data_IF_450015684664
#
_entry.id   IF_450015684664
#
_cell.length_a   1.000
_cell.length_b   1.000
_cell.length_c   1.000
_cell.angle_alpha   90.00
_cell.angle_beta   90.00
_cell.angle_gamma   90.00
#
_symmetry.space_group_name_H-M   'P 1'
#
loop_
_entity.id
_entity.type
_entity.pdbx_description
1 polymer ?
#
# COMPACT_ATOMS: atom_id res chain seq x y z
N UNK A 1 11.05 -21.83 49.76
CA UNK A 1 11.25 -22.73 48.69
C UNK A 1 10.92 -21.94 47.18
N UNK A 2 11.21 -21.44 46.59
CA UNK A 2 10.58 -20.89 44.82
C UNK A 2 10.93 -21.77 44.78
N UNK A 3 9.49 -22.82 43.59
CA UNK A 3 9.83 -23.43 42.60
C UNK A 3 9.32 -22.68 41.48
N UNK A 4 10.41 -22.40 40.75
CA UNK A 4 10.65 -21.97 39.37
C UNK A 4 9.80 -23.08 38.54
N UNK A 5 8.33 -22.70 38.18
CA UNK A 5 8.03 -23.75 36.94
C UNK A 5 8.54 -23.19 35.87
N UNK A 6 9.51 -23.59 35.14
CA UNK A 6 10.37 -23.56 33.60
C UNK A 6 9.09 -24.52 32.61
N UNK A 7 8.34 -23.21 32.19
CA UNK A 7 7.32 -24.01 30.92
C UNK A 7 8.17 -24.64 30.16
N UNK A 8 8.45 -26.31 30.03
CA UNK A 8 8.96 -26.79 28.77
C UNK A 8 8.17 -26.83 28.06
N UNK A 9 8.61 -25.76 26.47
CA UNK A 9 8.46 -26.27 25.13
C UNK A 9 7.09 -25.94 24.82
N UNK A 10 6.65 -24.67 24.48
CA UNK A 10 6.03 -24.58 23.26
C UNK A 10 6.59 -24.65 21.53
N UNK A 11 6.62 -26.06 21.16
CA UNK A 11 6.27 -26.63 20.07
C UNK A 11 6.02 -25.78 18.68
N UNK A 12 6.38 -24.57 18.17
CA UNK A 12 5.93 -23.80 16.76
C UNK A 12 6.33 -24.79 15.49
N UNK A 13 5.29 -25.68 15.56
CA UNK A 13 4.90 -26.27 14.19
C UNK A 13 4.52 -25.30 12.73
N UNK A 14 5.58 -24.55 12.06
CA UNK A 14 5.17 -23.73 11.19
C UNK A 14 4.82 -24.83 10.04
N UNK A 15 3.94 -25.05 9.66
CA UNK A 15 3.69 -25.97 8.43
C UNK A 15 4.14 -25.23 7.19
N UNK A 16 4.81 -24.68 6.54
CA UNK A 16 4.71 -23.81 5.45
C UNK A 16 3.81 -24.47 4.33
N UNK A 17 3.10 -23.89 3.74
CA UNK A 17 2.33 -24.44 2.09
C UNK A 17 3.20 -24.86 1.76
N UNK A 18 3.67 -26.07 1.04
CA UNK A 18 4.14 -26.42 0.29
C UNK A 18 4.04 -25.68 -1.40
N UNK A 19 4.50 -24.33 -1.74
CA UNK A 19 4.03 -24.73 -3.26
C UNK A 19 4.11 -25.73 -4.17
N UNK A 20 3.68 -26.52 -4.63
CA UNK A 20 3.87 -26.99 -5.81
C UNK A 20 4.41 -27.10 -6.92
N UNK A 21 5.98 -27.21 -7.09
CA UNK A 21 6.82 -27.12 -8.30
C UNK A 21 5.95 -27.91 -9.23
N UNK A 22 5.03 -26.94 -9.85
CA UNK A 22 5.12 -27.38 -10.81
C UNK A 22 5.72 -27.04 -12.43
N UNK A 23 6.78 -27.86 -12.90
CA UNK A 23 7.74 -27.76 -13.98
C UNK A 23 7.27 -28.01 -14.74
N UNK A 24 6.71 -26.78 -15.46
CA UNK A 24 6.59 -26.13 -16.87
C UNK A 24 7.30 -25.37 -17.17
N UNK A 25 8.01 -25.12 -17.63
CA UNK A 25 9.17 -23.71 -18.09
C UNK A 25 9.12 -22.98 -18.23
N UNK A 26 7.96 -22.28 -17.84
CA UNK A 26 7.70 -20.58 -17.56
C UNK A 26 7.03 -20.19 -16.47
N UNK A 27 7.69 -19.56 -15.11
CA UNK A 27 7.47 -19.33 -14.04
C UNK A 27 6.38 -17.89 -13.78
N UNK A 28 5.32 -18.74 -13.66
CA UNK A 28 4.16 -18.24 -13.06
C UNK A 28 4.46 -16.70 -12.56
N UNK A 29 3.77 -16.05 -12.79
CA UNK A 29 4.38 -14.22 -12.03
C UNK A 29 3.27 -14.77 -10.57
N UNK A 30 4.70 -14.32 -10.05
CA UNK A 30 3.97 -13.97 -8.61
C UNK A 30 3.93 -12.85 -8.22
N UNK A 31 2.78 -12.12 -7.91
CA UNK A 31 2.94 -10.82 -7.67
C UNK A 31 1.99 -10.97 -5.94
N UNK A 32 2.42 -9.98 -5.36
CA UNK A 32 2.33 -9.99 -3.64
C UNK A 32 1.56 -8.64 -3.57
N UNK A 33 0.02 -8.99 -2.95
CA UNK A 33 -0.93 -7.59 -3.01
C UNK A 33 -1.18 -7.68 -1.51
N UNK A 34 -0.95 -8.60 -0.65
CA UNK A 34 -0.98 -8.20 0.75
C UNK A 34 0.08 -7.97 1.80
N UNK A 35 0.09 -6.46 1.78
CA UNK A 35 1.32 -6.15 2.51
C UNK A 35 1.25 -5.54 3.84
N UNK A 36 0.15 -6.35 4.53
CA UNK A 36 -0.03 -5.53 5.86
C UNK A 36 0.67 -6.22 6.72
N UNK A 37 1.01 -5.35 7.42
CA UNK A 37 2.34 -5.63 8.65
C UNK A 37 1.86 -6.18 10.08
N UNK A 38 0.77 -6.58 10.04
CA UNK A 38 0.07 -7.26 10.96
C UNK A 38 -0.79 -8.58 10.79
N UNK A 39 -0.16 -9.31 10.74
CA UNK A 39 -0.14 -11.04 10.51
C UNK A 39 -2.04 -11.22 10.69
N UNK A 40 -2.09 -11.24 12.54
CA UNK A 40 -3.26 -11.28 13.68
C UNK A 40 -2.90 -10.64 14.24
N UNK A 41 -4.21 -10.20 15.03
CA UNK A 41 -4.60 -9.53 16.75
C UNK A 41 -5.43 -10.59 17.56
N UNK A 42 -5.08 -11.65 18.37
CA UNK A 42 -6.45 -12.51 19.50
C UNK A 42 -5.75 -11.97 20.34
N UNK A 43 -7.02 -11.17 20.90
CA UNK A 43 -6.76 -10.78 22.50
C UNK A 43 -7.59 -11.52 23.34
N UNK A 44 -7.64 -12.60 23.35
CA UNK A 44 -9.16 -13.41 23.69
C UNK A 44 -9.04 -15.00 23.19
N UNK A 45 -7.64 -15.80 23.61
CA UNK A 45 -7.57 -17.23 23.35
C UNK A 45 -8.07 -17.69 24.53
N UNK A 46 -8.23 -18.71 24.80
CA UNK A 46 -8.94 -19.72 26.35
C UNK A 46 -8.10 -21.27 25.52
N UNK A 47 -7.30 -21.51 26.43
CA UNK A 47 -6.88 -22.45 26.46
C UNK A 47 -7.58 -23.95 26.83
N UNK A 48 -7.44 -25.09 26.33
CA UNK A 48 -8.34 -26.12 26.32
C UNK A 48 -7.73 -26.88 27.87
N UNK A 49 -8.94 -27.98 28.38
CA UNK A 49 -8.47 -28.48 29.83
C UNK A 49 -7.34 -28.79 30.01
N UNK A 50 -6.18 -28.98 28.97
CA UNK A 50 -5.02 -29.32 29.42
C UNK A 50 -3.81 -28.54 29.13
N UNK A 51 -4.33 -26.89 28.60
CA UNK A 51 -3.22 -26.53 28.60
C UNK A 51 -2.93 -25.97 27.37
N UNK A 52 -3.80 -26.13 26.38
CA UNK A 52 -3.30 -26.36 25.07
C UNK A 52 -4.03 -24.58 24.14
N UNK A 53 -3.54 -23.94 23.65
CA UNK A 53 -3.97 -22.79 23.15
C UNK A 53 -3.80 -23.22 21.43
N UNK A 54 -4.58 -22.87 20.55
CA UNK A 54 -4.18 -23.70 19.43
C UNK A 54 -4.78 -22.01 18.21
N UNK A 55 -4.21 -21.77 17.25
CA UNK A 55 -4.73 -20.22 16.44
C UNK A 55 -3.91 -20.91 15.18
N UNK A 56 -4.68 -20.59 14.22
CA UNK A 56 -4.81 -21.09 12.95
C UNK A 56 -4.12 -19.33 12.31
N UNK A 57 -3.77 -18.95 11.27
CA UNK A 57 -3.70 -17.17 10.73
C UNK A 57 -2.99 -17.76 9.42
N UNK A 58 -3.17 -16.79 7.96
CA UNK A 58 -2.60 -16.86 7.28
C UNK A 58 -1.23 -15.33 7.49
N UNK A 59 -0.04 -15.74 6.76
CA UNK A 59 0.51 -14.66 6.99
C UNK A 59 0.57 -13.54 5.47
N UNK A 60 0.60 -12.78 6.03
CA UNK A 60 0.82 -11.71 4.80
C UNK A 60 1.72 -11.81 4.08
N UNK A 61 2.00 -11.52 2.81
CA UNK A 61 2.66 -11.64 1.48
C UNK A 61 4.45 -10.74 2.01
N UNK A 62 4.53 -10.04 2.87
CA UNK A 62 5.28 -9.23 3.04
C UNK A 62 6.48 -10.13 3.31
N UNK A 63 7.60 -9.84 2.71
CA UNK A 63 8.79 -10.18 2.73
C UNK A 63 9.74 -9.72 3.69
N UNK A 64 9.63 -10.48 5.02
CA UNK A 64 10.31 -9.48 6.08
C UNK A 64 10.45 -11.11 7.15
N UNK A 65 10.57 -10.04 8.55
CA UNK A 65 11.22 -10.90 9.89
C UNK A 65 10.16 -10.88 10.58
N UNK A 66 8.99 -11.54 10.94
CA UNK A 66 7.77 -11.26 11.42
C UNK A 66 7.84 -12.26 13.24
N UNK A 67 7.88 -11.32 13.87
CA UNK A 67 7.87 -11.42 15.18
C UNK A 67 6.32 -12.15 15.96
N UNK A 68 6.67 -13.07 16.58
CA UNK A 68 4.78 -13.41 17.39
C UNK A 68 5.60 -13.13 18.75
N UNK A 69 4.48 -12.47 19.38
CA UNK A 69 4.30 -12.02 21.00
C UNK A 69 2.90 -12.66 21.00
N UNK A 70 3.30 -13.11 22.43
CA UNK A 70 2.13 -14.22 23.54
C UNK A 70 2.34 -13.76 24.74
N UNK A 71 0.91 -13.56 25.51
CA UNK A 71 0.69 -13.17 26.67
C UNK A 71 0.09 -14.56 27.36
N UNK A 72 0.33 -15.20 28.28
CA UNK A 72 -0.69 -15.98 28.64
C UNK A 72 -0.65 -15.60 30.56
N UNK A 73 -1.72 -15.90 31.06
CA UNK A 73 -2.05 -15.90 32.13
C UNK A 73 -3.34 -16.73 32.65
N UNK A 74 -2.70 -17.26 34.30
CA UNK A 74 -3.98 -17.97 35.19
C UNK A 74 -5.27 -16.81 35.71
N UNK A 75 -5.99 -17.52 36.56
CA UNK A 75 -6.85 -17.06 37.61
C UNK A 75 -6.57 -16.18 37.68
N UNK A 76 -5.71 -16.41 38.99
CA UNK A 76 -4.70 -16.76 40.22
C UNK A 76 -3.47 -15.58 39.77
N UNK A 77 -3.78 -14.96 38.28
CA UNK A 77 -2.69 -14.16 38.00
C UNK A 77 -0.99 -14.38 37.78
N UNK A 78 -0.83 -15.48 38.28
CA UNK A 78 0.45 -16.31 37.25
C UNK A 78 0.42 -16.00 35.62
N UNK A 79 1.48 -15.41 35.60
CA UNK A 79 1.71 -14.95 33.78
C UNK A 79 2.74 -15.58 32.97
N UNK A 80 2.82 -15.80 31.76
CA UNK A 80 3.97 -16.40 31.25
C UNK A 80 4.03 -15.49 29.67
N UNK A 81 5.23 -15.39 29.35
CA UNK A 81 5.20 -14.50 28.25
C UNK A 81 6.41 -15.37 26.90
N UNK A 82 5.42 -15.31 25.46
CA UNK A 82 6.06 -15.95 24.62
C UNK A 82 6.54 -15.06 23.74
N UNK A 83 7.83 -15.15 23.19
CA UNK A 83 8.56 -14.49 22.05
C UNK A 83 8.69 -15.52 20.80
N UNK A 84 9.00 -14.87 19.82
CA UNK A 84 9.60 -16.30 18.76
C UNK A 84 9.21 -15.16 17.57
N UNK A 85 10.41 -15.73 16.19
CA UNK A 85 10.74 -15.01 15.26
C UNK A 85 10.30 -15.84 14.13
N UNK A 86 10.12 -15.51 13.25
CA UNK A 86 10.03 -16.58 12.17
C UNK A 86 10.35 -15.22 10.65
N UNK A 87 11.50 -16.18 9.38
CA UNK A 87 11.51 -15.08 8.70
C UNK A 87 11.08 -15.34 7.56
N UNK A 88 10.26 -14.53 6.39
CA UNK A 88 9.67 -15.20 5.83
C UNK A 88 10.66 -14.58 4.30
N UNK A 89 11.40 -15.46 3.14
CA UNK A 89 11.98 -14.31 2.11
C UNK A 89 12.12 -15.49 0.94
N UNK A 90 12.19 -14.69 -0.17
CA UNK A 90 12.68 -15.44 -1.63
C UNK A 90 14.12 -15.43 -1.87
N UNK A 91 14.60 -16.45 -2.64
CA UNK A 91 16.28 -16.55 -2.87
C UNK A 91 16.22 -14.85 -3.70
N UNK A 92 15.37 -14.56 -4.71
CA UNK A 92 15.46 -13.27 -5.35
C UNK A 92 14.45 -12.68 -5.14
N UNK A 93 14.07 -11.40 -4.60
CA UNK A 93 13.25 -10.52 -4.21
C UNK A 93 12.88 -9.09 -4.44
N UNK A 94 11.96 -8.87 -5.08
CA UNK A 94 11.60 -7.71 -5.73
C UNK A 94 11.03 -6.62 -4.55
N UNK A 95 11.70 -4.90 -4.15
CA UNK A 95 11.06 -4.30 -2.98
C UNK A 95 10.90 -3.15 -3.58
N UNK A 96 9.71 -2.31 -4.61
CA UNK A 96 9.74 -1.27 -4.65
C UNK A 96 9.37 -0.06 -4.01
N UNK A 97 10.28 1.48 -4.12
CA UNK A 97 9.87 2.43 -3.19
C UNK A 97 9.11 3.00 -3.89
N UNK A 98 7.71 2.92 -3.20
CA UNK A 98 6.37 3.56 -3.75
C UNK A 98 6.37 5.11 -3.31
N UNK A 99 6.04 5.73 -4.13
CA UNK A 99 5.67 7.30 -3.34
C UNK A 99 3.97 7.27 -2.68
N UNK A 100 3.80 7.96 -1.72
CA UNK A 100 2.39 7.96 -1.41
C UNK A 100 1.56 8.31 -2.02
N UNK A 101 1.87 9.41 -3.02
CA UNK A 101 1.28 10.02 -3.67
C UNK A 101 1.79 10.14 -4.81
N UNK A 102 1.50 10.94 -6.00
CA UNK A 102 1.67 12.14 -7.05
C UNK A 102 0.56 12.76 -7.60
N UNK A 103 1.24 13.88 -7.79
CA UNK A 103 0.36 14.90 -8.24
C UNK A 103 0.24 14.90 -9.77
N UNK A 104 -0.63 15.65 -10.64
CA UNK A 104 -0.69 15.52 -11.93
C UNK A 104 0.11 17.14 -12.47
N UNK A 105 0.96 16.62 -13.16
CA UNK A 105 2.18 16.97 -13.80
C UNK A 105 3.41 17.60 -13.45
N UNK A 106 3.29 16.66 -12.40
CA UNK A 106 5.09 15.89 -11.74
C UNK A 106 5.71 14.63 -12.20
N UNK A 107 6.95 14.81 -11.90
CA UNK A 107 7.77 13.51 -12.81
C UNK A 107 8.60 13.20 -11.69
N UNK A 108 8.43 11.88 -11.36
CA UNK A 108 8.77 11.06 -10.49
C UNK A 108 9.54 9.81 -10.84
N UNK A 109 10.68 9.70 -10.02
CA UNK A 109 10.84 8.05 -10.54
C UNK A 109 10.66 7.20 -10.00
N UNK A 110 10.38 5.72 -9.96
CA UNK A 110 9.73 5.29 -9.23
C UNK A 110 11.09 3.79 -9.11
N UNK A 111 11.62 3.34 -8.35
CA UNK A 111 12.93 2.96 -7.59
C UNK A 111 12.69 1.18 -7.46
N UNK A 112 12.33 0.55 -8.38
CA UNK A 112 12.78 -0.91 -7.37
C UNK A 112 13.89 -1.67 -6.73
N UNK A 113 13.94 -2.07 -6.11
CA UNK A 113 15.69 -2.95 -5.61
C UNK A 113 14.91 -4.04 -5.58
N UNK A 114 16.41 -5.00 -6.19
CA UNK A 114 16.39 -6.34 -6.50
C UNK A 114 17.25 -7.10 -5.67
N UNK A 115 17.08 -7.98 -4.83
CA UNK A 115 18.20 -8.59 -3.69
C UNK A 115 18.04 -10.06 -4.01
N UNK A 116 19.48 -10.30 -4.58
CA UNK A 116 19.89 -11.69 -4.16
C UNK A 116 20.08 -12.42 -2.87
N UNK A 117 19.34 -13.17 -2.50
CA UNK A 117 19.75 -14.37 -1.15
C UNK A 117 20.04 -15.84 -1.22
N UNK A 118 20.06 -16.18 -2.95
CA UNK A 118 20.23 -16.93 -3.18
C UNK A 118 21.47 -17.40 -3.15
N UNK A 119 22.44 -18.77 -4.13
CA UNK A 119 23.29 -18.97 -3.91
C UNK A 119 24.44 -18.67 -4.93
N UNK A 120 24.25 -17.91 -6.00
CA UNK A 120 24.18 -17.61 -7.48
C UNK A 120 24.27 -16.29 -7.97
N UNK A 121 24.65 -15.78 -8.82
CA UNK A 121 24.34 -14.56 -9.61
C UNK A 121 22.58 -15.08 -9.92
N UNK A 122 22.32 -14.02 -10.68
CA UNK A 122 20.96 -14.08 -11.08
C UNK A 122 20.29 -12.58 -11.97
N UNK A 123 19.58 -12.72 -13.42
CA UNK A 123 19.43 -12.02 -14.37
C UNK A 123 18.50 -12.28 -14.85
N UNK A 124 17.94 -11.27 -15.42
CA UNK A 124 16.43 -11.26 -15.92
C UNK A 124 15.74 -9.96 -16.03
N UNK A 125 14.69 -10.09 -16.54
CA UNK A 125 13.58 -8.73 -16.62
C UNK A 125 13.28 -8.25 -15.58
N UNK A 126 13.11 -6.58 -15.20
CA UNK A 126 11.73 -6.19 -14.53
C UNK A 126 11.32 -5.10 -15.29
N UNK A 127 9.69 -5.61 -14.73
CA UNK A 127 8.90 -4.61 -15.63
C UNK A 127 7.68 -4.42 -14.82
N UNK A 128 8.01 -2.90 -14.95
CA UNK A 128 6.57 -1.98 -14.44
C UNK A 128 5.30 -1.71 -15.26
N UNK A 129 4.20 -1.69 -14.89
CA UNK A 129 2.96 -1.79 -15.33
C UNK A 129 1.96 -0.91 -14.78
N UNK A 130 1.41 0.39 -15.31
CA UNK A 130 0.15 1.15 -14.57
C UNK A 130 -0.98 0.78 -15.36
N UNK A 131 -1.70 0.60 -14.49
CA UNK A 131 -3.23 0.32 -14.98
C UNK A 131 -4.35 1.41 -14.17
N UNK A 132 -4.78 1.97 -15.17
CA UNK A 132 -6.85 2.26 -13.73
C UNK A 132 -7.40 1.26 -13.64
N UNK A 133 -7.61 0.98 -11.92
CA UNK A 133 -8.17 -0.11 -11.47
C UNK A 133 -9.72 -0.26 -11.86
N UNK A 134 -10.09 0.52 -12.64
CA UNK A 134 -11.90 0.16 -12.76
C UNK A 134 -11.97 -0.06 -14.15
N UNK A 135 -11.09 0.54 -15.08
CA UNK A 135 -11.19 -0.47 -16.48
C UNK A 135 -10.25 -1.46 -16.78
N UNK A 136 -9.10 -1.39 -16.38
CA UNK A 136 -8.05 -2.49 -16.73
C UNK A 136 -7.08 -1.99 -17.57
N UNK A 137 -7.51 -0.35 -18.46
CA UNK A 137 -6.62 0.09 -19.00
C UNK A 137 -5.10 0.37 -18.90
N UNK A 138 -4.09 0.02 -19.58
CA UNK A 138 -2.75 0.01 -19.11
C UNK A 138 -2.36 1.43 -19.22
N UNK A 139 -1.82 2.56 -19.01
CA UNK A 139 -1.73 3.66 -18.87
C UNK A 139 0.30 3.82 -19.15
N UNK A 140 0.75 2.33 -18.68
CA UNK A 140 2.29 3.00 -18.53
C UNK A 140 2.70 1.52 -18.52
N UNK A 141 3.53 1.18 -19.45
CA UNK A 141 4.47 -0.15 -19.38
C UNK A 141 6.17 -0.15 -19.91
N UNK A 142 6.51 -0.54 -19.13
CA UNK A 142 8.04 -0.14 -19.31
C UNK A 142 8.93 -1.40 -18.42
N UNK A 143 10.11 -1.86 -19.54
CA UNK A 143 10.71 -3.04 -19.09
C UNK A 143 12.22 -3.07 -19.09
N UNK A 144 12.88 -3.39 -18.35
CA UNK A 144 14.68 -3.49 -17.96
C UNK A 144 15.27 -4.19 -17.66
N UNK A 145 16.29 -4.47 -18.15
CA UNK A 145 17.12 -5.92 -18.17
C UNK A 145 17.55 -5.54 -16.66
N UNK A 146 17.90 -6.66 -15.79
CA UNK A 146 18.85 -6.08 -14.34
C UNK A 146 19.97 -7.66 -14.33
N UNK A 147 20.74 -7.48 -13.51
CA UNK A 147 21.79 -8.30 -13.06
C UNK A 147 22.24 -8.33 -11.80
N UNK A 148 22.29 -9.21 -11.27
CA UNK A 148 22.30 -9.02 -9.28
C UNK A 148 23.46 -10.11 -8.88
N UNK A 149 24.34 -9.46 -8.72
CA UNK A 149 25.30 -10.70 -8.09
C UNK A 149 25.51 -11.37 -6.22
N UNK A 150 25.24 -12.14 -6.04
CA UNK A 150 25.22 -13.12 -5.17
C UNK A 150 25.03 -12.31 -3.75
N UNK A 151 24.54 -12.33 -2.57
CA UNK A 151 24.59 -11.67 -1.51
C UNK A 151 24.47 -10.22 -2.23
N UNK A 152 23.92 -9.46 -3.01
CA UNK A 152 24.21 -8.26 -3.54
C UNK A 152 22.78 -7.58 -3.63
N UNK A 153 22.38 -6.10 -3.70
CA UNK A 153 21.21 -5.70 -4.49
C UNK A 153 21.49 -4.52 -5.79
N UNK A 154 20.27 -4.82 -6.67
CA UNK A 154 20.21 -3.83 -7.58
C UNK A 154 19.40 -3.12 -7.68
N UNK A 155 19.61 -2.11 -8.25
CA UNK A 155 18.34 -1.38 -8.58
C UNK A 155 18.30 -0.13 -9.79
N UNK A 156 16.32 -0.45 -10.39
CA UNK A 156 16.08 -0.13 -11.68
C UNK A 156 15.65 0.68 -11.57
N UNK A 157 15.49 1.68 -12.39
CA UNK A 157 13.84 3.24 -12.19
C UNK A 157 13.53 3.05 -13.32
N UNK A 158 11.90 3.36 -12.91
CA UNK A 158 11.10 4.13 -13.79
C UNK A 158 10.53 5.26 -13.91
N UNK A 159 10.81 5.88 -15.22
CA UNK A 159 10.24 7.48 -14.84
C UNK A 159 8.67 7.50 -14.96
N UNK A 160 7.78 8.19 -14.51
CA UNK A 160 6.57 8.88 -14.63
C UNK A 160 6.10 9.76 -14.55
N UNK A 161 5.27 10.14 -15.45
CA UNK A 161 4.83 11.69 -14.93
C UNK A 161 2.97 11.32 -15.56
N UNK A 162 1.92 11.36 -14.56
CA UNK A 162 0.54 11.16 -14.54
C UNK A 162 -0.22 12.67 -15.87
N UNK A 163 -0.21 12.02 -16.85
CA UNK A 163 -1.11 13.62 -17.46
C UNK A 163 -2.58 13.82 -16.96
N UNK A 164 -3.14 14.90 -17.63
CA UNK A 164 -4.43 15.41 -17.19
C UNK A 164 -5.40 14.54 -17.17
N UNK A 165 -5.75 13.27 -17.77
CA UNK A 165 -6.55 12.04 -18.34
C UNK A 165 -6.10 11.27 -17.11
N UNK A 166 -4.98 10.73 -16.90
CA UNK A 166 -4.62 9.89 -15.45
C UNK A 166 -5.67 9.41 -14.75
N UNK A 167 -5.97 8.44 -14.03
CA UNK A 167 -6.79 7.97 -13.32
C UNK A 167 -6.70 8.87 -11.73
N UNK A 168 -7.21 8.92 -10.86
CA UNK A 168 -7.06 9.31 -9.76
C UNK A 168 -6.51 8.36 -8.97
N UNK A 169 -6.51 7.07 -8.71
CA UNK A 169 -6.00 5.87 -8.36
C UNK A 169 -5.35 5.12 -9.57
N UNK A 170 -4.44 4.61 -9.52
CA UNK A 170 -3.35 3.59 -10.13
C UNK A 170 -3.29 2.64 -9.41
N UNK A 171 -2.94 1.45 -10.40
CA UNK A 171 -2.77 0.23 -10.03
C UNK A 171 -1.20 0.13 -10.64
N UNK A 172 -0.12 -0.05 -9.84
CA UNK A 172 1.25 0.07 -9.89
C UNK A 172 1.60 -1.55 -9.54
N UNK A 173 2.17 -2.52 -11.01
CA UNK A 173 2.36 -3.61 -10.66
C UNK A 173 4.10 -3.91 -11.43
N UNK A 174 5.03 -3.98 -10.25
CA UNK A 174 6.28 -3.86 -10.45
C UNK A 174 6.52 -5.98 -10.43
N UNK A 175 7.32 -6.74 -11.37
CA UNK A 175 7.51 -8.03 -11.49
C UNK A 175 8.91 -7.95 -12.13
N UNK A 176 9.97 -8.73 -11.29
CA UNK A 176 11.11 -9.29 -12.02
C UNK A 176 10.98 -10.58 -12.04
N UNK A 177 11.34 -11.06 -13.33
CA UNK A 177 11.48 -12.53 -13.74
C UNK A 177 12.65 -12.80 -14.49
N UNK A 178 13.46 -14.12 -13.92
CA UNK A 178 14.56 -14.23 -14.58
C UNK A 178 15.23 -15.61 -14.33
N UNK A 179 16.50 -16.37 -14.65
CA UNK A 179 17.36 -16.90 -14.14
C UNK A 179 18.07 -17.02 -13.44
N UNK A 180 17.78 -17.92 -12.30
CA UNK A 180 19.64 -17.85 -11.44
C UNK A 180 20.33 -18.87 -11.98
N UNK A 181 20.94 -19.02 -11.62
CA UNK A 181 22.97 -19.55 -12.62
C UNK A 181 22.79 -20.95 -12.44
N UNK A 182 21.69 -21.50 -11.20
CA UNK A 182 21.26 -23.07 -11.48
C UNK A 182 20.12 -23.39 -12.81
N UNK A 183 19.87 -22.39 -13.18
CA UNK A 183 18.86 -22.64 -14.13
C UNK A 183 17.66 -22.47 -14.08
N UNK A 184 17.63 -22.69 -12.60
CA UNK A 184 16.34 -22.15 -11.81
C UNK A 184 15.33 -20.75 -12.45
N UNK A 185 14.01 -21.24 -12.84
CA UNK A 185 13.34 -20.06 -13.12
C UNK A 185 12.74 -19.31 -11.41
N UNK A 186 12.87 -17.56 -11.86
CA UNK A 186 12.45 -17.18 -10.26
C UNK A 186 11.27 -16.05 -11.03
N UNK A 187 10.29 -16.13 -10.23
CA UNK A 187 9.45 -14.68 -10.18
C UNK A 187 8.90 -14.37 -9.14
N UNK A 188 9.23 -13.13 -9.03
CA UNK A 188 8.38 -12.30 -7.59
C UNK A 188 8.04 -10.83 -8.36
N UNK A 189 7.13 -10.22 -7.32
CA UNK A 189 6.75 -8.89 -7.76
C UNK A 189 5.63 -8.14 -6.94
N UNK A 190 4.95 -7.15 -7.03
CA UNK A 190 4.34 -6.04 -5.67
C UNK A 190 3.39 -5.98 -6.56
N UNK A 191 2.28 -5.51 -6.20
CA UNK A 191 0.88 -4.63 -6.30
C UNK A 191 1.10 -3.40 -5.17
N UNK A 192 0.60 -2.33 -6.15
CA UNK A 192 0.25 -1.45 -5.12
C UNK A 192 -0.58 -0.44 -5.81
N UNK A 193 -1.37 0.68 -4.97
CA UNK A 193 -2.52 1.28 -5.36
C UNK A 193 -1.49 2.78 -5.06
N UNK A 194 -1.19 3.73 -6.20
CA UNK A 194 -0.87 4.89 -6.20
C UNK A 194 -1.91 5.98 -6.25
N UNK A 195 -1.73 6.67 -5.65
CA UNK A 195 -2.76 7.98 -5.69
C UNK A 195 -2.32 9.08 -6.41
N UNK A 196 -3.03 9.88 -7.37
CA UNK A 196 -2.67 10.81 -8.31
C UNK A 196 -3.73 11.94 -7.34
N UNK A 197 -3.04 12.84 -7.26
CA UNK A 197 -3.26 14.01 -6.64
C UNK A 197 -3.25 15.28 -7.93
N UNK A 198 -5.00 15.79 -7.70
CA UNK A 198 -5.13 16.96 -8.51
C UNK A 198 -3.46 18.57 -7.91
N UNK A 199 -2.86 18.73 -9.31
CA UNK A 199 -2.24 19.94 -8.85
C UNK A 199 -2.98 21.41 -9.17
N UNK A 200 -4.26 21.38 -8.60
CA UNK A 200 -5.62 22.01 -8.41
C UNK A 200 -6.15 22.17 -7.06
N UNK A 201 -6.17 23.35 -6.09
CA UNK A 201 -7.07 23.39 -4.83
C UNK A 201 -8.29 24.31 -5.39
N UNK A 202 -9.43 23.73 -4.82
CA UNK A 202 -10.71 23.98 -4.40
C UNK A 202 -10.59 25.45 -3.96
N UNK A 203 -10.41 26.72 -4.49
CA UNK A 203 -11.02 28.10 -3.72
C UNK A 203 -12.39 28.45 -3.57
N UNK A 204 -12.74 29.08 -2.40
CA UNK A 204 -14.17 29.14 -2.55
C UNK A 204 -13.94 30.56 -1.88
N UNK A 205 -14.01 31.64 -2.81
CA UNK A 205 -14.48 33.16 -2.51
C UNK A 205 -16.04 33.38 -2.58
N UNK A 206 -16.31 34.67 -1.42
CA UNK A 206 -17.62 34.58 -1.48
C UNK A 206 -17.30 36.64 -0.98
N UNK A 207 -18.53 37.01 -1.62
CA UNK A 207 -19.11 38.33 -1.62
C UNK A 207 -20.41 38.81 -1.52
N UNK A 208 -20.31 39.17 0.27
CA UNK A 208 -21.91 39.71 1.03
C UNK A 208 -22.62 40.81 0.26
N UNK A 209 -23.36 40.90 -0.57
CA UNK A 209 -24.33 42.22 -1.17
C UNK A 209 -25.69 42.35 -0.24
N UNK A 210 -25.99 43.37 0.05
CA UNK A 210 -27.30 44.01 0.54
C UNK A 210 -28.08 44.82 -0.12
N UNK A 211 -29.41 44.61 -0.42
CA UNK A 211 -30.35 45.46 -1.24
C UNK A 211 -31.77 46.12 -0.44
N UNK A 212 -31.83 47.25 0.02
CA UNK A 212 -33.09 47.48 0.79
C UNK A 212 -33.85 48.02 -0.05
N UNK A 213 -33.56 48.92 -1.49
CA UNK A 213 -34.74 49.02 -1.96
C UNK A 213 -35.05 48.55 -3.10
N UNK A 214 -36.32 48.43 -3.67
CA UNK A 214 -36.66 48.33 -5.25
C UNK A 214 -35.73 48.25 -6.08
N UNK A 215 -35.21 47.65 -7.14
CA UNK A 215 -34.51 47.87 -8.09
C UNK A 215 -33.82 46.52 -8.37
N UNK A 216 -32.87 47.08 -9.09
CA UNK A 216 -31.46 45.84 -9.85
C UNK A 216 -30.80 46.48 -8.97
N UNK A 217 -29.73 45.16 -8.48
CA UNK A 217 -28.31 45.34 -8.18
C UNK A 217 -27.07 44.80 -8.91
N UNK A 218 -26.50 45.34 -9.83
CA UNK A 218 -25.18 44.69 -10.44
C UNK A 218 -24.31 44.28 -9.19
N UNK A 219 -23.48 43.61 -9.20
CA UNK A 219 -22.28 42.90 -8.56
C UNK A 219 -21.48 42.25 -9.94
N UNK A 220 -20.49 42.80 -9.44
CA UNK A 220 -19.24 42.71 -10.21
C UNK A 220 -18.13 41.47 -9.86
N UNK A 221 -18.68 40.37 -10.42
CA UNK A 221 -18.04 38.93 -9.99
C UNK A 221 -16.61 39.46 -10.43
N UNK A 222 -16.15 39.55 -11.22
CA UNK A 222 -14.70 39.47 -12.15
C UNK A 222 -13.96 38.81 -11.23
N UNK A 223 -13.77 39.81 -10.07
CA UNK A 223 -12.38 39.90 -8.72
C UNK A 223 -12.66 38.51 -8.02
N UNK A 224 -13.90 37.86 -8.11
CA UNK A 224 -13.98 36.80 -7.14
C UNK A 224 -13.51 35.25 -8.03
N UNK A 225 -13.46 35.40 -9.44
CA UNK A 225 -13.68 34.32 -10.34
C UNK A 225 -11.71 34.63 -11.06
N UNK A 226 -10.85 35.40 -10.45
CA UNK A 226 -9.46 35.45 -11.26
C UNK A 226 -9.31 34.41 -12.50
N UNK A 227 -9.60 32.82 -12.35
CA UNK A 227 -9.10 31.94 -13.43
C UNK A 227 -10.73 31.05 -13.84
N UNK A 228 -10.71 32.07 -15.46
CA UNK A 228 -11.68 31.26 -16.10
C UNK A 228 -11.42 29.90 -16.45
N UNK A 229 -12.17 29.10 -15.02
CA UNK A 229 -11.81 27.33 -15.26
C UNK A 229 -13.13 27.24 -15.82
N UNK A 230 -13.42 26.17 -16.54
CA UNK A 230 -14.72 25.49 -17.18
C UNK A 230 -15.08 24.41 -15.45
N UNK A 231 -14.63 24.43 -14.24
CA UNK A 231 -14.89 24.18 -13.40
C UNK A 231 -15.48 24.95 -12.45
N UNK A 232 -15.24 26.36 -12.68
CA UNK A 232 -15.80 27.64 -12.06
C UNK A 232 -17.03 27.43 -11.81
N UNK A 233 -17.92 26.75 -10.32
CA UNK A 233 -19.12 27.12 -10.13
C UNK A 233 -20.18 28.46 -9.21
N UNK A 234 -20.71 28.86 -9.78
CA UNK A 234 -21.35 30.53 -9.12
C UNK A 234 -22.54 29.74 -8.27
N UNK A 235 -22.64 30.10 -6.85
CA UNK A 235 -24.12 30.18 -6.22
C UNK A 235 -24.15 31.63 -5.56
N UNK A 236 -25.28 31.84 -6.20
CA UNK A 236 -25.95 32.50 -5.78
C UNK A 236 -26.90 32.82 -4.32
N UNK A 237 -26.98 32.96 -3.40
CA UNK A 237 -27.78 33.24 -2.12
C UNK A 237 -28.68 34.20 -1.97
N UNK A 238 -29.87 34.47 -1.57
CA UNK A 238 -30.60 35.44 -1.63
C UNK A 238 -31.85 34.83 -0.61
N UNK A 239 -31.71 35.89 0.71
CA UNK A 239 -32.89 35.73 1.40
C UNK A 239 -33.63 37.51 2.09
N UNK A 240 -34.45 37.30 2.23
CA UNK A 240 -35.21 38.42 2.75
C UNK A 240 -35.33 38.59 4.66
N UNK A 241 -35.12 37.59 4.90
CA UNK A 241 -34.83 36.99 6.48
C UNK A 241 -33.62 36.98 6.90
N UNK A 242 -32.77 37.86 7.81
CA UNK A 242 -31.51 38.22 8.14
C UNK A 242 -31.60 37.03 9.42
N UNK A 243 -32.44 35.78 9.66
CA UNK A 243 -32.08 35.07 10.51
C UNK A 243 -31.57 34.15 10.35
N UNK A 244 -31.59 33.97 8.45
CA UNK A 244 -31.17 32.58 8.11
C UNK A 244 -30.39 32.50 7.76
N UNK A 245 -29.28 33.90 8.25
CA UNK A 245 -28.03 33.96 7.74
C UNK A 245 -27.54 34.19 8.61
N UNK A 246 -27.77 34.16 10.06
CA UNK A 246 -27.54 33.44 11.24
C UNK A 246 -27.81 32.01 11.55
N UNK A 247 -28.44 31.50 10.93
CA UNK A 247 -28.64 29.85 11.12
C UNK A 247 -27.29 29.03 9.79
N UNK A 248 -26.85 29.63 9.06
CA UNK A 248 -26.12 29.02 8.30
C UNK A 248 -24.68 29.64 8.84
N UNK A 249 -24.58 30.70 9.29
CA UNK A 249 -23.27 31.06 10.49
C UNK A 249 -22.33 30.09 11.19
N UNK A 250 -24.16 28.95 12.13
CA UNK A 250 -23.94 27.85 13.03
C UNK A 250 -22.70 27.11 12.41
N UNK A 251 -22.08 26.57 12.99
CA UNK A 251 -20.82 25.56 13.20
C UNK A 251 -21.49 24.48 12.74
#
# INVERSE_FOLDING_TARGET
>A
VEETAVAEGAKMEMKAAKESDDDTGTAKETIRENMNETAFFFPNIIADKKGNAVMSFTLPETLTSWRFMGMAHTQDMAFGLLDGEAVAQKEIMVQPNMPRFVRMGDKTTITAKIFNTGNAKAQGDIRIEMSDPETGKVIMSDNKPFSVELNKTTTVTFDFAPAEDTPALVVCKIVANGKGASGKTFSDGEQHYLPILPNKERVTETMAFTQTDKGVKTVNIDKLLPVKDNTARLTVEYTNNPAWMMVQALP
#
